data_IF_776126913970
#
_entry.id   IF_776126913970
#
_cell.length_a   1.000
_cell.length_b   1.000
_cell.length_c   1.000
_cell.angle_alpha   90.00
_cell.angle_beta   90.00
_cell.angle_gamma   90.00
#
_symmetry.space_group_name_H-M   'P 1'
#
loop_
_entity.id
_entity.type
_entity.pdbx_description
1 polymer ?
#
# COMPACT_ATOMS: atom_id res chain seq x y z
N UNK A 1 -19.36 7.41 -48.33
CA UNK A 1 -20.37 7.54 -47.36
C UNK A 1 -21.70 6.46 -47.00
N UNK A 2 -21.17 5.73 -46.33
CA UNK A 2 -22.40 4.80 -45.96
C UNK A 2 -22.73 5.14 -44.59
N UNK A 3 -24.13 5.81 -44.05
CA UNK A 3 -24.71 6.61 -43.45
C UNK A 3 -25.50 4.92 -42.81
N UNK A 4 -24.66 4.95 -41.83
CA UNK A 4 -24.94 3.89 -40.39
C UNK A 4 -25.60 4.20 -39.65
N UNK A 5 -26.89 3.80 -39.54
CA UNK A 5 -27.95 4.22 -38.18
C UNK A 5 -27.41 4.37 -36.77
N UNK A 6 -27.32 4.89 -36.56
CA UNK A 6 -26.79 5.26 -34.85
C UNK A 6 -27.99 5.51 -34.66
N UNK A 7 -29.04 3.86 -34.45
CA UNK A 7 -30.09 3.41 -33.24
C UNK A 7 -29.77 2.91 -32.21
N UNK A 8 -29.61 3.56 -31.21
CA UNK A 8 -29.18 3.16 -29.74
C UNK A 8 -29.36 4.60 -29.32
N UNK A 9 -30.19 5.43 -29.05
CA UNK A 9 -30.28 6.53 -28.00
C UNK A 9 -30.16 6.43 -26.79
N UNK A 10 -29.48 6.16 -25.70
CA UNK A 10 -29.57 6.64 -24.30
C UNK A 10 -29.56 7.68 -24.34
N UNK A 11 -31.57 8.26 -23.67
CA UNK A 11 -31.69 9.30 -23.73
C UNK A 11 -30.92 10.66 -22.72
N UNK A 12 -29.87 10.18 -21.99
CA UNK A 12 -29.18 10.81 -20.98
C UNK A 12 -27.81 11.34 -21.80
N UNK A 13 -27.05 10.77 -22.81
CA UNK A 13 -26.13 11.15 -23.52
C UNK A 13 -25.71 12.41 -24.19
N UNK A 14 -25.50 13.53 -23.14
CA UNK A 14 -25.39 14.56 -23.47
C UNK A 14 -24.29 15.10 -25.15
N UNK A 15 -25.20 15.40 -26.09
CA UNK A 15 -24.49 15.90 -27.41
C UNK A 15 -23.20 16.94 -27.05
N UNK A 16 -21.78 16.42 -27.38
CA UNK A 16 -20.90 17.82 -27.22
C UNK A 16 -20.67 17.58 -28.59
N UNK A 17 -20.08 18.86 -29.04
CA UNK A 17 -19.42 19.68 -29.90
C UNK A 17 -17.70 18.93 -29.72
N UNK A 18 -17.09 19.79 -30.98
CA UNK A 18 -15.76 18.75 -30.75
C UNK A 18 -14.48 19.25 -30.18
N UNK A 19 -15.34 20.69 -30.12
CA UNK A 19 -14.40 21.45 -29.09
C UNK A 19 -14.58 21.26 -27.45
N UNK A 20 -15.72 20.99 -26.95
CA UNK A 20 -16.52 20.32 -25.29
C UNK A 20 -16.05 19.28 -25.49
N UNK A 21 -15.64 17.86 -26.47
CA UNK A 21 -15.16 16.72 -26.34
C UNK A 21 -13.70 16.64 -26.27
N UNK A 22 -13.05 17.86 -26.79
CA UNK A 22 -11.78 17.89 -26.90
C UNK A 22 -11.02 18.76 -25.41
N UNK A 23 -11.81 19.35 -24.44
CA UNK A 23 -11.64 19.43 -22.88
C UNK A 23 -11.65 18.38 -22.44
N UNK A 24 -10.36 18.23 -21.31
CA UNK A 24 -10.04 17.58 -20.74
C UNK A 24 -11.34 16.68 -19.28
N UNK A 25 -12.02 15.67 -19.39
CA UNK A 25 -12.59 15.22 -18.47
C UNK A 25 -12.23 15.21 -17.05
N UNK A 26 -11.07 15.60 -16.75
CA UNK A 26 -10.44 15.21 -15.47
C UNK A 26 -11.14 16.38 -14.63
N UNK A 27 -10.90 17.68 -15.38
CA UNK A 27 -11.35 19.23 -14.53
C UNK A 27 -12.51 19.57 -13.92
N UNK A 28 -13.22 18.40 -14.29
CA UNK A 28 -14.89 18.26 -14.06
C UNK A 28 -15.32 16.96 -13.04
N UNK A 29 -14.33 15.83 -12.83
CA UNK A 29 -14.30 14.83 -12.71
C UNK A 29 -14.62 15.22 -10.83
N UNK A 30 -15.74 14.73 -10.65
CA UNK A 30 -15.85 14.88 -9.17
C UNK A 30 -15.33 13.41 -8.16
N UNK A 31 -14.70 13.83 -7.24
CA UNK A 31 -13.74 12.94 -6.02
C UNK A 31 -12.51 12.19 -6.59
N UNK A 32 -12.02 12.99 -7.92
CA UNK A 32 -10.92 12.53 -8.34
C UNK A 32 -10.57 10.92 -8.26
N UNK A 33 -11.07 9.76 -8.26
CA UNK A 33 -10.52 8.64 -8.13
C UNK A 33 -9.83 8.08 -8.40
N UNK A 34 -9.10 8.62 -8.97
CA UNK A 34 -7.49 7.51 -9.54
C UNK A 34 -6.83 8.12 -8.66
N UNK A 35 -6.71 8.92 -8.43
CA UNK A 35 -6.34 9.56 -6.65
C UNK A 35 -6.30 8.95 -5.60
N UNK A 36 -7.45 8.25 -5.92
CA UNK A 36 -7.88 7.85 -4.15
C UNK A 36 -8.04 5.90 -4.36
N UNK A 37 -8.06 5.46 -5.31
CA UNK A 37 -8.27 3.92 -5.60
C UNK A 37 -7.11 2.98 -6.64
N UNK A 38 -5.68 2.98 -5.47
CA UNK A 38 -4.73 2.39 -5.92
C UNK A 38 -4.85 0.96 -6.47
N UNK A 39 -4.62 0.66 -7.28
CA UNK A 39 -4.67 -1.14 -7.90
C UNK A 39 -3.38 -1.53 -7.11
N UNK A 40 -3.69 -2.55 -6.24
CA UNK A 40 -2.41 -3.20 -5.95
C UNK A 40 -1.77 -4.20 -6.57
N UNK A 41 -2.54 -5.08 -6.93
CA UNK A 41 -1.88 -6.66 -7.89
C UNK A 41 -3.46 -7.28 -7.88
N UNK A 42 -3.30 -8.13 -8.94
CA UNK A 42 -3.80 -8.97 -9.39
C UNK A 42 -4.17 -10.30 -7.76
N UNK A 43 -5.18 -11.13 -7.88
CA UNK A 43 -5.76 -12.05 -6.79
C UNK A 43 -6.40 -13.22 -7.63
N UNK A 44 -6.14 -14.35 -6.65
CA UNK A 44 -6.99 -15.44 -7.31
C UNK A 44 -7.71 -16.38 -6.29
N UNK A 45 -8.97 -16.17 -6.57
CA UNK A 45 -10.14 -16.91 -5.56
C UNK A 45 -10.66 -18.36 -6.48
N UNK A 46 -9.59 -19.44 -6.55
CA UNK A 46 -9.89 -20.98 -7.12
C UNK A 46 -10.23 -21.97 -5.78
N UNK A 47 -9.21 -21.98 -5.08
CA UNK A 47 -9.53 -22.45 -3.76
C UNK A 47 -10.02 -21.72 -2.55
N UNK A 48 -10.30 -22.51 -1.65
CA UNK A 48 -10.66 -22.27 -0.44
C UNK A 48 -9.78 -21.39 0.48
N UNK A 49 -8.55 -21.91 0.40
CA UNK A 49 -6.91 -21.44 0.77
C UNK A 49 -6.87 -20.03 0.45
N UNK A 50 -7.42 -19.65 -1.04
CA UNK A 50 -7.35 -18.13 -1.63
C UNK A 50 -8.41 -17.46 -1.37
N UNK A 51 -9.61 -17.74 -1.09
CA UNK A 51 -11.01 -17.46 -0.56
C UNK A 51 -10.50 -16.84 0.96
N UNK A 52 -10.36 -17.49 1.55
CA UNK A 52 -9.45 -17.35 3.00
C UNK A 52 -8.28 -16.44 3.28
N UNK A 53 -7.88 -16.57 2.52
CA UNK A 53 -6.55 -15.08 1.74
C UNK A 53 -7.50 -14.40 1.37
N UNK A 54 -8.08 -13.99 0.77
CA UNK A 54 -9.05 -12.55 0.79
C UNK A 54 -9.47 -12.21 2.06
N UNK A 55 -10.54 -12.97 2.99
CA UNK A 55 -10.47 -12.63 3.83
C UNK A 55 -10.04 -12.35 4.74
N UNK A 56 -8.37 -12.62 5.19
CA UNK A 56 -7.26 -11.94 5.20
C UNK A 56 -7.07 -10.78 5.17
N UNK A 57 -6.44 -10.58 3.85
CA UNK A 57 -6.73 -9.27 3.18
C UNK A 57 -7.49 -8.18 3.75
N UNK A 58 -8.82 -8.48 3.28
CA UNK A 58 -9.98 -7.56 3.76
C UNK A 58 -10.00 -7.24 4.98
N UNK A 59 -9.60 -8.18 6.07
CA UNK A 59 -9.61 -7.24 7.33
C UNK A 59 -8.57 -6.25 7.38
N UNK A 60 -8.04 -5.80 7.07
CA UNK A 60 -6.98 -4.87 6.96
C UNK A 60 -8.23 -3.30 6.34
N UNK A 61 -8.27 -2.27 7.05
CA UNK A 61 -8.43 -1.50 7.12
C UNK A 61 -8.24 -0.45 5.06
N UNK A 62 -9.23 0.08 4.44
CA UNK A 62 -8.54 0.13 3.20
C UNK A 62 -8.18 -0.34 2.20
N UNK A 63 -8.27 -1.39 2.35
CA UNK A 63 -7.77 -2.72 1.89
C UNK A 63 -9.02 -3.15 0.87
N UNK A 64 -9.71 -3.21 -0.37
CA UNK A 64 -10.43 -3.39 -0.75
C UNK A 64 -10.63 -5.07 -1.86
N UNK A 65 -12.06 -5.85 -2.92
CA UNK A 65 -11.47 -6.35 -3.66
C UNK A 65 -12.24 -6.00 -5.15
N UNK A 66 -11.84 -5.61 -5.87
CA UNK A 66 -12.54 -5.28 -7.30
C UNK A 66 -12.93 -6.52 -8.22
N UNK A 67 -14.02 -6.99 -8.37
CA UNK A 67 -14.24 -8.36 -9.23
C UNK A 67 -15.00 -7.74 -10.46
N UNK A 68 -14.17 -8.32 -11.69
CA UNK A 68 -14.02 -7.49 -13.20
C UNK A 68 -15.43 -8.63 -14.10
N UNK A 69 -16.52 -8.03 -14.56
CA UNK A 69 -17.51 -8.99 -15.47
C UNK A 69 -16.51 -9.77 -16.11
N UNK A 70 -15.57 -9.75 -16.44
CA UNK A 70 -14.36 -11.29 -16.73
C UNK A 70 -14.49 -12.22 -15.85
N UNK A 71 -14.87 -12.38 -14.52
CA UNK A 71 -14.05 -12.81 -13.86
C UNK A 71 -12.93 -12.55 -13.09
N UNK A 72 -12.27 -11.61 -13.51
CA UNK A 72 -10.88 -11.24 -12.81
C UNK A 72 -11.11 -10.47 -11.53
N UNK A 73 -10.22 -11.07 -10.80
CA UNK A 73 -10.13 -10.16 -9.28
C UNK A 73 -8.99 -9.20 -8.82
N UNK A 74 -8.98 -8.39 -8.39
CA UNK A 74 -7.88 -7.80 -8.36
C UNK A 74 -7.74 -6.52 -6.87
N UNK A 75 -7.10 -6.77 -6.15
CA UNK A 75 -6.88 -6.17 -4.95
C UNK A 75 -6.51 -4.43 -5.33
N UNK A 76 -7.33 -3.74 -4.26
CA UNK A 76 -7.20 -1.86 -3.95
C UNK A 76 -6.96 -2.12 -2.93
N UNK A 77 -6.28 -0.38 -2.87
CA UNK A 77 -5.67 0.07 -1.69
C UNK A 77 -6.65 1.47 -2.10
N UNK A 78 -7.36 2.07 -0.55
CA UNK A 78 -8.42 3.36 -0.47
C UNK A 78 -7.29 4.12 0.36
N UNK A 79 -6.65 5.22 -0.38
CA UNK A 79 -6.39 6.02 0.61
C UNK A 79 -6.18 7.46 -0.65
N UNK A 80 -6.63 8.98 -0.64
CA UNK A 80 -6.19 10.28 -1.31
C UNK A 80 -4.35 10.01 -1.34
N UNK A 81 -3.77 9.95 -2.86
CA UNK A 81 -1.96 10.15 -3.23
C UNK A 81 -2.25 11.27 -2.40
N UNK A 82 -0.82 11.74 -1.58
CA UNK A 82 -0.63 12.91 -0.54
C UNK A 82 -0.26 13.73 -1.73
N UNK A 83 -0.12 13.91 -2.72
CA UNK A 83 -0.51 15.30 -3.66
C UNK A 83 -1.66 15.41 -4.42
N UNK A 84 -2.92 14.83 -3.64
CA UNK A 84 -4.42 14.83 -4.38
C UNK A 84 -4.60 16.56 -3.46
N UNK A 85 -5.05 17.71 -3.74
CA UNK A 85 -5.54 18.28 -3.35
C UNK A 85 -7.33 17.99 -3.26
N UNK A 86 -7.46 17.82 -1.52
CA UNK A 86 -8.42 17.39 -1.79
C UNK A 86 -9.74 18.72 -1.91
N UNK A 87 -9.48 19.81 -2.13
CA UNK A 87 -10.26 21.04 -2.07
C UNK A 87 -10.73 21.26 -3.93
N UNK A 88 -9.63 20.90 -4.37
CA UNK A 88 -9.42 21.28 -5.70
C UNK A 88 -9.62 20.20 -6.65
N UNK A 89 -9.44 19.02 -5.92
CA UNK A 89 -9.14 17.75 -6.70
C UNK A 89 -8.70 17.62 -7.94
N UNK A 90 -7.58 18.62 -7.66
CA UNK A 90 -6.12 18.56 -8.50
C UNK A 90 -5.00 17.81 -8.20
N UNK A 91 -3.98 17.69 -8.89
CA UNK A 91 -2.94 17.16 -8.55
C UNK A 91 -1.66 18.69 -8.31
N UNK A 92 -0.96 18.72 -6.85
CA UNK A 92 -0.24 19.69 -6.63
C UNK A 92 1.06 19.50 -7.57
N UNK A 93 1.37 18.44 -7.53
CA UNK A 93 2.68 18.13 -8.61
C UNK A 93 2.76 17.88 -10.03
N UNK A 94 1.08 18.67 -10.80
CA UNK A 94 1.20 18.36 -11.77
C UNK A 94 1.92 19.18 -12.95
N UNK A 95 2.27 18.26 -13.48
CA UNK A 95 3.24 18.57 -14.55
C UNK A 95 4.64 19.35 -14.14
N UNK A 96 5.10 18.47 -12.82
CA UNK A 96 6.15 18.92 -12.34
C UNK A 96 7.05 17.65 -12.60
N UNK A 97 8.39 17.76 -12.91
CA UNK A 97 9.51 16.67 -12.26
C UNK A 97 8.89 15.17 -11.53
N UNK A 98 8.71 15.58 -10.57
CA UNK A 98 8.25 14.70 -9.40
C UNK A 98 6.78 14.08 -10.09
N UNK A 99 5.71 14.18 -10.80
CA UNK A 99 4.75 14.03 -10.85
C UNK A 99 5.37 12.17 -11.86
N UNK A 100 4.87 11.07 -11.28
CA UNK A 100 4.51 10.27 -12.11
C UNK A 100 4.53 9.75 -13.39
N UNK A 101 5.11 9.81 -14.56
CA UNK A 101 4.78 9.62 -16.21
C UNK A 101 3.29 8.43 -15.91
N UNK A 102 3.12 7.68 -15.22
CA UNK A 102 1.52 7.22 -15.38
C UNK A 102 1.16 7.84 -14.90
N UNK A 103 0.45 9.45 -13.98
CA UNK A 103 -0.16 9.94 -13.85
C UNK A 103 0.13 11.26 -15.56
N UNK A 104 1.01 11.23 -15.70
CA UNK A 104 1.04 12.21 -16.31
C UNK A 104 0.82 12.06 -17.94
N UNK A 105 1.16 10.63 -18.22
CA UNK A 105 0.74 10.02 -19.64
C UNK A 105 -0.67 9.87 -19.54
N UNK A 106 -1.50 9.56 -18.68
CA UNK A 106 -2.92 8.75 -18.51
C UNK A 106 -3.90 9.31 -19.27
N UNK A 107 -4.76 8.48 -20.22
CA UNK A 107 -5.73 9.10 -21.26
C UNK A 107 -7.12 9.04 -20.14
N UNK A 108 -7.51 10.43 -20.40
CA UNK A 108 -8.65 10.92 -19.41
C UNK A 108 -9.84 10.52 -19.84
N UNK A 109 -9.75 10.74 -21.71
CA UNK A 109 -10.91 10.41 -22.18
C UNK A 109 -11.42 8.98 -22.38
N UNK A 110 -10.32 7.98 -22.11
CA UNK A 110 -11.04 7.01 -21.69
C UNK A 110 -10.47 6.65 -20.24
N UNK A 111 -11.09 7.01 -19.11
CA UNK A 111 -10.78 6.59 -17.29
C UNK A 111 -11.78 5.84 -17.19
N UNK A 112 -11.22 4.73 -16.80
CA UNK A 112 -11.72 3.47 -16.34
C UNK A 112 -12.56 3.71 -14.90
N UNK A 113 -11.69 4.64 -13.90
CA UNK A 113 -12.33 4.76 -12.47
C UNK A 113 -13.32 5.51 -12.39
N UNK A 114 -13.93 6.62 -13.49
CA UNK A 114 -15.00 7.10 -14.11
C UNK A 114 -16.63 5.86 -14.10
N UNK A 115 -16.40 5.21 -15.44
CA UNK A 115 -16.55 4.39 -15.57
C UNK A 115 -17.33 3.16 -14.81
N UNK A 116 -16.17 2.89 -14.10
CA UNK A 116 -16.21 1.56 -12.82
C UNK A 116 -16.52 1.94 -11.35
N UNK A 117 -16.22 2.98 -11.12
CA UNK A 117 -16.73 3.89 -9.63
C UNK A 117 -17.69 4.86 -9.72
N UNK A 118 -18.41 5.47 -10.79
CA UNK A 118 -19.44 6.25 -10.43
C UNK A 118 -20.67 5.53 -10.60
N UNK A 119 -22.02 5.74 -10.09
CA UNK A 119 -23.15 5.43 -9.84
C UNK A 119 -23.54 4.37 -8.98
N UNK A 120 -24.82 4.22 -9.35
CA UNK A 120 -25.31 3.33 -8.18
C UNK A 120 -25.29 1.68 -8.72
N UNK A 121 -24.99 1.43 -9.90
CA UNK A 121 -24.76 0.48 -10.61
C UNK A 121 -23.52 0.30 -11.92
N UNK A 122 -21.79 0.35 -11.31
CA UNK A 122 -20.78 0.44 -11.46
C UNK A 122 -20.70 -0.49 -13.09
N UNK A 123 -20.49 -0.18 -14.52
CA UNK A 123 -20.63 -0.96 -15.49
C UNK A 123 -19.04 -2.30 -15.30
N UNK A 124 -19.56 -3.47 -14.83
CA UNK A 124 -19.32 -4.62 -14.99
C UNK A 124 -18.16 -4.47 -13.70
N UNK A 125 -18.16 -3.96 -12.87
CA UNK A 125 -17.21 -3.94 -11.33
C UNK A 125 -17.92 -4.01 -10.10
N UNK A 126 -17.79 -5.12 -9.23
CA UNK A 126 -17.93 -4.60 -8.25
C UNK A 126 -16.65 -4.66 -7.40
N UNK A 127 -16.94 -3.48 -6.36
CA UNK A 127 -16.46 -3.45 -5.47
C UNK A 127 -16.67 -4.22 -3.98
N UNK A 128 -15.59 -5.04 -3.35
CA UNK A 128 -15.81 -5.07 -2.36
C UNK A 128 -15.35 -5.26 -0.84
N UNK A 129 -15.81 -4.82 0.30
CA UNK A 129 -15.26 -5.18 1.60
C UNK A 129 -15.50 -6.25 2.11
N UNK A 130 -14.99 -6.66 3.83
CA UNK A 130 -15.54 -7.61 4.51
C UNK A 130 -17.11 -7.78 4.62
N UNK A 131 -17.73 -6.81 4.83
CA UNK A 131 -19.08 -7.44 4.49
C UNK A 131 -19.80 -8.43 3.50
N UNK A 132 -19.16 -7.29 1.97
CA UNK A 132 -19.26 -8.60 0.96
C UNK A 132 -18.97 -9.91 0.59
N UNK A 133 -17.55 -9.78 1.16
CA UNK A 133 -17.22 -11.23 0.95
C UNK A 133 -17.74 -11.72 1.86
N UNK A 134 -17.99 -11.46 3.26
CA UNK A 134 -18.71 -12.50 4.15
C UNK A 134 -20.04 -12.97 3.05
N UNK A 135 -20.83 -11.66 2.47
CA UNK A 135 -22.07 -12.01 2.05
C UNK A 135 -22.16 -13.04 0.63
N UNK A 136 -20.69 -13.21 0.21
CA UNK A 136 -20.66 -13.83 -0.76
C UNK A 136 -20.30 -15.05 -0.33
N UNK A 137 -19.67 -15.85 0.59
CA UNK A 137 -19.48 -16.94 1.29
C UNK A 137 -20.53 -17.68 0.92
N UNK A 138 -21.61 -18.09 1.51
CA UNK A 138 -22.51 -19.11 1.17
C UNK A 138 -22.58 -19.24 0.16
N UNK A 139 -22.69 -18.37 -0.58
CA UNK A 139 -22.97 -18.88 -2.24
C UNK A 139 -21.85 -19.70 -2.80
N UNK A 140 -20.53 -19.98 -2.68
CA UNK A 140 -19.25 -20.60 -2.77
C UNK A 140 -19.60 -21.46 -2.75
N UNK A 141 -19.74 -22.81 -3.95
CA UNK A 141 -19.65 -24.08 -3.64
C UNK A 141 -17.86 -24.75 -4.12
N UNK A 142 -17.43 -25.57 -3.19
CA UNK A 142 -15.80 -26.47 -2.98
C UNK A 142 -16.32 -27.61 -3.26
N UNK A 143 -15.55 -28.30 -3.64
CA UNK A 143 -15.37 -29.97 -4.08
C UNK A 143 -14.35 -30.49 -2.63
N UNK A 144 -14.40 -31.62 -2.81
CA UNK A 144 -13.77 -32.38 -1.41
C UNK A 144 -12.71 -31.75 -1.78
N UNK A 145 -11.82 -31.04 -2.34
CA UNK A 145 -9.98 -30.60 -2.49
C UNK A 145 -10.09 -29.45 -1.69
N UNK A 146 -11.18 -28.61 -1.52
CA UNK A 146 -11.19 -27.08 -1.55
C UNK A 146 -11.24 -26.05 -2.69
N UNK A 147 -11.02 -26.99 -3.92
CA UNK A 147 -11.36 -25.90 -5.18
C UNK A 147 -12.94 -25.12 -5.15
N UNK A 148 -12.79 -24.02 -6.08
CA UNK A 148 -14.13 -23.65 -6.32
C UNK A 148 -14.90 -24.37 -7.32
N UNK A 149 -16.05 -24.81 -7.57
CA UNK A 149 -16.77 -24.93 -8.43
C UNK A 149 -17.78 -24.83 -8.93
N UNK A 150 -18.19 -23.83 -8.54
CA UNK A 150 -19.33 -22.49 -8.64
C UNK A 150 -19.20 -21.40 -8.18
N UNK A 151 -20.06 -20.43 -8.48
CA UNK A 151 -20.24 -18.95 -8.53
C UNK A 151 -21.12 -18.56 -8.38
N UNK A 152 -21.81 -16.84 -7.93
CA UNK A 152 -23.45 -17.12 -8.20
C UNK A 152 -22.96 -16.17 -9.42
N UNK A 153 -23.52 -16.28 -10.88
CA UNK A 153 -23.79 -15.25 -11.87
C UNK A 153 -23.63 -13.47 -11.32
N UNK A 154 -23.50 -12.84 -12.48
CA UNK A 154 -23.64 -11.69 -12.52
C UNK A 154 -25.26 -10.93 -11.64
N UNK A 155 -26.18 -11.47 -11.90
CA UNK A 155 -27.38 -10.96 -11.42
C UNK A 155 -27.90 -11.10 -9.47
N UNK A 156 -27.41 -12.56 -9.18
CA UNK A 156 -27.21 -13.02 -7.49
C UNK A 156 -26.38 -12.10 -7.23
N UNK A 157 -24.90 -12.32 -8.23
CA UNK A 157 -24.15 -11.02 -6.96
C UNK A 157 -24.72 -9.55 -6.92
N UNK A 158 -25.26 -9.27 -8.08
CA UNK A 158 -25.91 -7.58 -7.93
C UNK A 158 -27.42 -8.03 -6.45
N UNK A 159 -27.70 -8.85 -6.32
CA UNK A 159 -28.58 -9.26 -6.10
C UNK A 159 -28.59 -9.07 -4.40
N UNK A 160 -27.13 -9.68 -3.68
CA UNK A 160 -26.24 -9.93 -2.83
C UNK A 160 -25.89 -8.61 -2.34
N UNK A 161 -25.10 -7.97 -3.24
CA UNK A 161 -24.45 -6.78 -2.89
C UNK A 161 -25.26 -5.23 -2.62
N UNK A 162 -26.44 -5.44 -3.52
CA UNK A 162 -27.34 -4.27 -3.27
C UNK A 162 -27.78 -3.97 -1.86
N UNK A 163 -27.83 -4.25 -0.22
CA UNK A 163 -28.40 -4.35 0.60
C UNK A 163 -27.16 -3.59 1.31
N UNK A 164 -26.18 -3.48 1.00
CA UNK A 164 -24.45 -3.71 1.09
C UNK A 164 -23.84 -2.57 0.31
N UNK A 165 -24.33 -1.29 0.63
CA UNK A 165 -23.33 0.02 0.19
C UNK A 165 -21.86 0.35 0.30
N UNK A 166 -21.44 0.33 -0.55
CA UNK A 166 -19.49 0.50 -0.82
C UNK A 166 -19.94 2.29 -0.04
N UNK A 167 -18.61 2.40 0.78
CA UNK A 167 -18.22 3.66 1.36
C UNK A 167 -18.01 4.46 -0.05
N UNK A 168 -18.66 5.58 -0.40
CA UNK A 168 -18.33 6.47 -1.62
C UNK A 168 -16.77 7.23 -1.37
N UNK A 169 -16.64 8.78 -1.51
CA UNK A 169 -15.56 8.92 -1.70
C UNK A 169 -15.56 10.82 -1.41
N UNK A 170 -14.40 11.03 -0.63
CA UNK A 170 -13.52 10.94 -0.48
C UNK A 170 -13.65 9.92 1.06
N UNK A 171 -12.42 8.95 1.21
CA UNK A 171 -13.03 8.48 2.85
C UNK A 171 -12.78 9.05 4.04
N UNK A 172 -13.43 9.18 4.75
CA UNK A 172 -13.78 10.04 6.22
C UNK A 172 -13.31 9.07 7.24
N UNK A 173 -11.85 8.85 7.33
CA UNK A 173 -10.66 7.62 7.33
C UNK A 173 -9.32 8.32 7.87
N UNK A 174 -8.65 8.50 8.92
CA UNK A 174 -7.61 8.88 9.41
C UNK A 174 -6.31 8.47 8.53
N UNK A 175 -5.72 8.99 7.82
CA UNK A 175 -4.89 8.26 6.84
C UNK A 175 -3.84 7.56 7.98
N UNK A 176 -3.36 6.72 7.07
CA UNK A 176 -2.09 6.19 7.61
C UNK A 176 -0.79 6.90 8.41
N UNK A 177 -0.28 6.69 9.76
CA UNK A 177 0.76 7.39 9.77
C UNK A 177 1.81 7.17 8.78
N UNK A 178 2.77 8.03 8.88
CA UNK A 178 4.11 7.70 8.12
C UNK A 178 4.94 6.43 9.69
N UNK A 179 5.52 5.60 8.93
CA UNK A 179 6.49 4.46 9.66
C UNK A 179 7.06 4.83 10.57
N UNK A 180 6.80 4.89 11.99
CA UNK A 180 7.41 4.95 13.12
C UNK A 180 9.17 4.51 13.13
N UNK A 181 9.43 3.56 12.65
CA UNK A 181 10.51 2.80 12.61
C UNK A 181 11.95 3.73 11.56
N UNK A 182 11.04 4.45 10.65
CA UNK A 182 11.72 5.51 9.88
C UNK A 182 12.70 6.76 11.20
N UNK A 183 11.92 7.22 11.20
CA UNK A 183 12.64 8.06 12.21
C UNK A 183 13.16 7.65 13.02
N UNK A 184 12.88 6.02 14.19
CA UNK A 184 13.95 5.13 14.69
C UNK A 184 14.96 5.04 14.14
N UNK A 185 14.97 4.84 13.22
CA UNK A 185 16.39 4.21 11.99
C UNK A 185 17.42 5.78 12.02
N UNK A 186 16.65 7.20 11.77
CA UNK A 186 17.80 8.28 11.73
C UNK A 186 18.02 8.87 12.99
N UNK A 187 17.23 8.28 13.60
CA UNK A 187 17.81 8.66 14.87
C UNK A 187 19.42 7.41 15.74
N UNK A 188 19.24 5.87 15.31
CA UNK A 188 20.02 5.62 15.49
C UNK A 188 21.00 6.04 14.29
N UNK A 189 21.28 6.26 13.25
CA UNK A 189 22.07 6.51 12.40
C UNK A 189 23.11 8.01 13.07
N UNK A 190 22.04 8.40 13.38
CA UNK A 190 22.52 10.19 14.16
C UNK A 190 23.21 9.63 15.58
N UNK A 191 23.24 9.17 16.62
CA UNK A 191 23.97 8.25 17.24
C UNK A 191 24.84 7.19 16.92
N UNK A 192 25.53 6.68 15.94
CA UNK A 192 26.44 5.78 15.80
C UNK A 192 25.99 4.75 16.36
N UNK A 193 24.92 4.22 16.40
CA UNK A 193 24.81 3.35 17.52
C UNK A 193 24.76 1.94 16.09
N UNK A 194 25.06 1.28 16.74
CA UNK A 194 25.43 0.04 15.99
C UNK A 194 24.10 -0.93 15.55
N UNK A 195 23.94 -1.78 14.26
CA UNK A 195 22.98 -2.40 14.06
C UNK A 195 22.36 -3.28 15.26
N UNK A 196 20.93 -3.60 15.14
CA UNK A 196 20.47 -4.53 16.17
C UNK A 196 21.33 -5.48 16.31
N UNK A 197 22.04 -6.05 17.88
CA UNK A 197 22.50 -7.32 18.37
C UNK A 197 21.42 -8.68 17.83
N UNK A 198 21.70 -9.79 17.69
CA UNK A 198 21.52 -10.85 17.67
C UNK A 198 21.59 -11.10 19.57
N UNK A 199 20.82 -11.42 20.22
CA UNK A 199 20.71 -12.22 21.17
C UNK A 199 19.99 -13.35 21.11
N UNK A 200 20.93 -14.31 21.72
CA UNK A 200 20.95 -15.72 21.63
C UNK A 200 20.47 -15.96 23.36
N UNK A 201 18.89 -17.16 22.76
CA UNK A 201 18.44 -17.62 24.06
C UNK A 201 18.61 -19.34 24.44
N UNK A 202 18.17 -20.03 25.10
CA UNK A 202 18.17 -21.24 25.28
C UNK A 202 16.84 -21.49 25.23
N UNK A 203 16.17 -22.88 24.88
CA UNK A 203 14.79 -23.53 24.97
C UNK A 203 14.50 -23.20 26.39
N UNK A 204 14.97 -23.28 27.75
CA UNK A 204 14.36 -22.58 29.03
C UNK A 204 13.86 -21.34 28.75
N UNK A 205 14.78 -20.45 28.16
CA UNK A 205 14.59 -19.03 28.35
C UNK A 205 13.29 -18.22 27.12
N UNK A 206 12.78 -19.41 26.38
CA UNK A 206 11.99 -19.44 25.10
C UNK A 206 10.69 -19.06 25.86
N UNK A 207 9.72 -17.79 25.85
CA UNK A 207 9.08 -17.24 26.52
C UNK A 207 7.68 -17.05 25.01
N UNK A 208 6.56 -16.61 25.24
CA UNK A 208 5.58 -16.47 24.29
C UNK A 208 6.29 -15.51 23.42
N UNK A 209 6.57 -15.53 22.10
CA UNK A 209 7.36 -14.49 21.61
C UNK A 209 6.38 -13.49 21.08
N UNK A 210 5.08 -13.46 21.04
CA UNK A 210 3.85 -12.22 20.92
C UNK A 210 3.72 -11.44 22.15
N UNK A 211 4.37 -12.15 23.33
CA UNK A 211 4.68 -10.92 24.98
C UNK A 211 5.49 -9.60 24.49
N UNK A 212 4.73 -8.73 24.81
CA UNK A 212 5.92 -7.76 24.09
C UNK A 212 5.66 -7.09 23.07
N UNK A 213 5.32 -7.95 21.64
CA UNK A 213 5.02 -7.22 20.74
C UNK A 213 3.87 -6.17 19.96
N UNK A 214 4.17 -5.57 19.75
CA UNK A 214 3.24 -4.56 19.14
C UNK A 214 2.36 -4.84 17.93
N UNK A 215 2.22 -5.95 18.12
CA UNK A 215 1.58 -6.71 17.39
C UNK A 215 1.74 -6.37 15.63
N UNK A 216 2.99 -6.21 15.38
CA UNK A 216 3.11 -5.78 13.89
C UNK A 216 2.61 -6.20 12.91
N UNK A 217 2.04 -7.41 12.63
CA UNK A 217 1.51 -8.07 11.81
C UNK A 217 -0.30 -7.68 11.34
N UNK A 218 -0.85 -7.30 12.58
CA UNK A 218 -1.90 -6.55 12.76
C UNK A 218 -1.94 -4.77 12.35
N UNK A 219 -0.38 -4.60 12.11
CA UNK A 219 -0.76 -2.80 11.41
C UNK A 219 0.17 -2.77 9.64
N UNK A 220 0.65 -3.91 9.42
CA UNK A 220 0.34 -3.77 8.07
C UNK A 220 0.09 -4.98 7.53
N UNK A 221 -0.01 -4.53 5.91
CA UNK A 221 -0.17 -5.77 4.97
C UNK A 221 1.49 -5.98 4.05
N UNK A 222 1.88 -7.19 4.01
CA UNK A 222 3.13 -7.08 2.76
C UNK A 222 3.14 -8.32 1.41
N UNK A 223 2.38 -7.73 0.50
CA UNK A 223 2.42 -8.13 -0.35
C UNK A 223 3.59 -8.47 -1.47
N UNK A 224 3.67 -9.60 -2.02
CA UNK A 224 4.26 -9.90 -3.05
C UNK A 224 4.41 -8.63 -4.20
N UNK A 225 5.71 -8.39 -4.55
CA UNK A 225 5.95 -7.23 -5.38
C UNK A 225 7.06 -7.73 -6.60
N UNK A 226 7.29 -7.57 -7.97
CA UNK A 226 7.93 -8.40 -8.67
C UNK A 226 8.81 -7.42 -8.77
N UNK A 227 10.72 -7.78 -8.52
CA UNK A 227 11.39 -7.05 -8.79
C UNK A 227 11.62 -6.27 -10.37
N UNK A 228 11.68 -4.64 -10.26
CA UNK A 228 11.73 -3.82 -11.34
C UNK A 228 12.79 -4.12 -12.07
N UNK A 229 12.28 -4.69 -13.59
CA UNK A 229 13.62 -4.48 -14.57
C UNK A 229 13.35 -3.56 -15.85
N UNK A 230 11.66 -2.66 -15.69
CA UNK A 230 12.23 -1.74 -16.68
C UNK A 230 12.03 0.06 -16.22
N UNK A 231 12.09 1.07 -16.33
CA UNK A 231 11.90 2.03 -16.03
C UNK A 231 10.25 2.72 -15.79
N UNK A 232 9.50 2.11 -17.03
CA UNK A 232 8.46 2.18 -16.33
C UNK A 232 7.46 1.38 -15.07
N UNK A 233 8.42 0.17 -14.60
CA UNK A 233 7.76 -0.56 -13.58
C UNK A 233 8.32 0.38 -12.18
N UNK A 234 9.90 1.36 -12.11
CA UNK A 234 10.33 2.48 -11.42
C UNK A 234 9.07 3.32 -11.17
N UNK A 235 8.33 4.29 -12.12
CA UNK A 235 7.29 5.26 -12.31
C UNK A 235 6.35 4.55 -11.69
N UNK A 236 6.04 3.42 -11.98
CA UNK A 236 4.89 2.36 -11.26
C UNK A 236 5.23 2.54 -9.95
N UNK A 237 6.26 2.57 -9.36
CA UNK A 237 6.60 2.33 -7.94
C UNK A 237 6.49 3.71 -7.59
N UNK A 238 7.28 4.50 -8.34
CA UNK A 238 6.90 6.29 -7.45
C UNK A 238 5.79 6.59 -7.28
N UNK A 239 4.53 5.94 -8.35
CA UNK A 239 3.07 6.70 -8.40
C UNK A 239 2.04 5.76 -6.70
N UNK A 240 2.94 4.42 -6.54
CA UNK A 240 2.32 4.03 -5.58
C UNK A 240 3.05 4.50 -4.48
N UNK A 241 4.14 4.43 -4.14
CA UNK A 241 4.87 4.90 -3.21
C UNK A 241 4.44 6.59 -2.88
N UNK A 242 3.28 6.98 -3.60
CA UNK A 242 2.93 8.38 -3.70
C UNK A 242 1.38 8.20 -2.39
N UNK A 243 1.37 6.97 -2.72
CA UNK A 243 0.03 7.31 -1.50
C UNK A 243 0.28 6.60 0.18
N UNK A 244 -0.72 7.43 0.80
CA UNK A 244 -0.03 7.30 2.53
C UNK A 244 -0.24 5.63 2.94
N UNK A 245 0.75 5.36 3.24
CA UNK A 245 1.31 3.68 4.32
C UNK A 245 1.77 2.96 3.33
N UNK A 246 2.20 3.62 1.91
CA UNK A 246 2.85 2.48 0.97
C UNK A 246 4.17 2.99 1.20
N UNK A 247 5.58 1.52 1.66
CA UNK A 247 6.42 1.60 1.44
C UNK A 247 6.90 -0.17 0.26
N UNK A 248 8.05 -0.21 0.00
CA UNK A 248 8.43 -1.08 -0.47
C UNK A 248 9.69 -2.01 0.66
N UNK A 249 9.94 -3.41 0.45
CA UNK A 249 10.66 -3.65 1.16
C UNK A 249 11.56 -4.59 0.23
N UNK A 250 12.81 -4.64 1.12
CA UNK A 250 13.85 -5.69 -0.15
C UNK A 250 14.90 -6.07 0.28
N UNK A 251 14.90 -7.31 -0.02
CA UNK A 251 15.95 -8.17 0.67
C UNK A 251 16.83 -8.11 -1.31
N UNK A 252 17.79 -9.14 -0.57
CA UNK A 252 18.58 -9.73 -1.86
C UNK A 252 17.98 -10.51 -3.13
N UNK A 253 16.92 -10.89 -2.85
CA UNK A 253 15.84 -11.68 -3.37
C UNK A 253 14.51 -11.12 -3.76
N UNK A 254 13.79 -10.51 -3.25
CA UNK A 254 12.51 -10.34 -3.28
C UNK A 254 12.48 -8.70 -3.00
N UNK A 255 11.01 -8.40 -3.96
CA UNK A 255 10.57 -7.10 -3.15
C UNK A 255 9.59 -7.46 -3.16
N UNK A 256 8.97 -6.54 -1.65
CA UNK A 256 7.27 -6.51 -1.57
C UNK A 256 7.06 -5.00 -0.98
N UNK A 257 5.55 -5.13 -1.57
CA UNK A 257 5.02 -3.84 -1.41
C UNK A 257 4.56 -4.27 0.41
N UNK A 258 4.24 -3.22 0.90
CA UNK A 258 4.10 -2.58 2.26
C UNK A 258 3.56 -2.08 2.16
N UNK A 259 1.99 -2.58 2.97
CA UNK A 259 0.84 -1.68 2.84
C UNK A 259 0.72 -1.05 4.61
N UNK A 260 0.89 -0.55 4.95
CA UNK A 260 0.45 0.26 6.73
C UNK A 260 -0.26 0.45 6.68
N UNK A 261 -1.24 -0.26 7.16
CA UNK A 261 -2.74 0.10 7.44
C UNK A 261 -3.58 -1.25 8.74
N UNK A 262 -4.60 -0.38 9.75
CA UNK A 262 -4.44 -1.72 10.75
C UNK A 262 -5.73 -2.72 10.43
N UNK A 263 -5.60 -3.95 10.91
CA UNK A 263 -6.39 -4.07 10.89
C UNK A 263 -7.60 -4.09 11.66
N UNK A 264 -8.86 -4.76 11.52
CA UNK A 264 -9.93 -4.00 12.00
C UNK A 264 -10.08 -4.86 13.52
N UNK A 265 -9.41 -5.93 13.29
CA UNK A 265 -9.65 -6.89 14.60
C UNK A 265 -7.90 -6.51 15.83
N UNK A 266 -7.36 -5.30 15.39
CA UNK A 266 -6.23 -4.71 16.61
C UNK A 266 -6.68 -3.98 17.61
N UNK A 267 -6.78 -4.72 18.66
CA UNK A 267 -7.58 -4.29 19.98
C UNK A 267 -5.94 -4.17 21.38
N UNK A 268 -6.12 -3.18 21.53
CA UNK A 268 -4.94 -3.00 22.75
C UNK A 268 -3.48 -3.74 22.45
N UNK A 269 -2.99 -3.65 21.26
CA UNK A 269 -1.89 -4.08 21.10
C UNK A 269 -1.90 -5.58 20.74
N UNK A 270 -3.24 -6.24 20.63
CA UNK A 270 -2.97 -7.67 20.16
C UNK A 270 -4.36 -8.25 19.17
N UNK A 271 -4.38 -9.09 18.85
CA UNK A 271 -5.49 -9.36 17.68
C UNK A 271 -6.75 -10.10 18.75
N UNK A 272 -8.38 -9.34 18.66
CA UNK A 272 -9.12 -9.32 19.72
C UNK A 272 -9.79 -11.02 19.20
N UNK A 273 -9.60 -11.46 17.80
CA UNK A 273 -10.55 -12.35 17.51
C UNK A 273 -9.13 -14.04 17.45
N UNK A 274 -8.20 -13.71 18.27
CA UNK A 274 -6.86 -14.48 18.61
C UNK A 274 -7.60 -16.00 19.21
N UNK A 275 -7.07 -17.12 18.56
CA UNK A 275 -7.93 -18.56 18.56
C UNK A 275 -9.16 -18.59 18.33
N UNK A 276 -10.36 -17.69 17.81
CA UNK A 276 -11.44 -17.50 17.48
C UNK A 276 -11.77 -18.42 16.19
N UNK A 277 -13.02 -18.53 15.89
CA UNK A 277 -13.65 -19.45 14.07
C UNK A 277 -13.00 -18.74 12.94
N UNK A 278 -13.09 -17.14 13.24
CA UNK A 278 -13.33 -15.83 12.47
C UNK A 278 -12.14 -15.73 12.12
N UNK A 279 -10.71 -15.95 12.67
CA UNK A 279 -9.75 -15.82 12.47
C UNK A 279 -9.06 -16.17 10.41
N UNK A 280 -8.36 -15.65 10.13
CA UNK A 280 -8.29 -16.53 8.63
C UNK A 280 -6.89 -17.28 9.02
N UNK A 281 -7.21 -18.40 8.01
CA UNK A 281 -5.82 -19.32 8.37
C UNK A 281 -4.17 -19.19 8.27
N UNK A 282 -4.22 -17.31 7.16
CA UNK A 282 -3.41 -17.24 7.06
C UNK A 282 -2.55 -16.98 8.97
N UNK A 283 -3.65 -15.94 9.61
CA UNK A 283 -3.32 -14.98 10.63
C UNK A 283 -3.08 -16.85 11.75
N UNK A 284 -4.05 -17.82 11.70
CA UNK A 284 -3.79 -19.01 12.81
C UNK A 284 -2.63 -19.47 12.43
N UNK A 285 -2.26 -20.14 11.01
CA UNK A 285 -1.28 -20.77 11.14
C UNK A 285 0.25 -19.85 11.30
N UNK A 286 0.06 -18.38 10.95
CA UNK A 286 1.27 -17.47 11.51
C UNK A 286 2.40 -18.31 12.44
N UNK A 287 3.48 -18.25 11.85
CA UNK A 287 5.01 -18.91 13.05
C UNK A 287 5.50 -17.40 13.80
N UNK A 288 4.70 -17.48 15.12
CA UNK A 288 5.08 -16.44 15.97
C UNK A 288 6.49 -16.36 16.56
N UNK A 289 7.15 -17.29 16.49
CA UNK A 289 8.51 -17.72 16.88
C UNK A 289 9.60 -17.00 15.48
N UNK A 290 9.38 -17.14 14.11
CA UNK A 290 9.76 -17.03 12.79
C UNK A 290 8.78 -15.66 12.35
N UNK A 291 8.35 -14.92 13.15
CA UNK A 291 7.64 -13.87 12.73
C UNK A 291 7.86 -12.29 11.95
N UNK A 292 7.75 -12.71 10.63
CA UNK A 292 8.52 -11.78 9.30
C UNK A 292 7.69 -10.31 9.83
N UNK A 293 6.76 -10.12 10.40
CA UNK A 293 6.58 -8.81 10.63
C UNK A 293 7.19 -8.23 11.62
N UNK A 294 7.72 -8.79 12.99
CA UNK A 294 7.92 -8.09 13.44
C UNK A 294 9.24 -8.21 13.31
N UNK A 295 10.38 -8.97 13.05
CA UNK A 295 11.89 -8.80 12.17
C UNK A 295 11.58 -7.15 11.44
N UNK A 296 11.36 -7.58 10.21
CA UNK A 296 10.95 -6.31 9.18
C UNK A 296 10.17 -5.51 9.85
N UNK A 297 9.52 -5.25 10.72
CA UNK A 297 8.91 -4.03 10.26
C UNK A 297 8.72 -3.55 11.96
N UNK A 298 8.93 -4.46 12.54
CA UNK A 298 9.65 -3.89 14.49
C UNK A 298 10.59 -3.18 14.24
N UNK A 299 11.89 -3.47 13.58
CA UNK A 299 12.70 -3.05 13.99
C UNK A 299 13.75 -1.65 12.78
N UNK A 300 14.16 -0.49 13.41
CA UNK A 300 14.55 0.07 12.94
C UNK A 300 15.38 -0.63 11.53
N UNK A 301 16.61 -0.94 11.97
CA UNK A 301 17.63 -1.58 10.83
C UNK A 301 17.52 -2.88 11.00
N UNK A 302 16.22 -3.43 10.19
CA UNK A 302 16.42 -4.72 10.22
C UNK A 302 17.32 -5.91 9.44
N UNK A 303 17.78 -6.61 9.99
CA UNK A 303 19.60 -7.38 9.14
C UNK A 303 18.89 -7.92 8.03
N UNK A 304 19.57 -7.41 7.13
CA UNK A 304 19.23 -8.09 5.16
C UNK A 304 17.92 -7.67 4.62
N UNK A 305 17.09 -6.78 4.90
CA UNK A 305 16.02 -5.79 5.36
C UNK A 305 15.85 -4.48 4.85
N UNK A 306 15.62 -3.91 3.77
CA UNK A 306 15.40 -2.59 3.54
C UNK A 306 13.67 -2.10 3.43
N UNK A 307 13.53 -1.36 4.51
CA UNK A 307 12.52 -0.47 3.58
C UNK A 307 12.64 0.86 2.70
N UNK A 308 12.28 0.97 1.91
CA UNK A 308 11.90 1.91 0.89
C UNK A 308 10.47 2.95 1.02
N UNK A 309 10.31 4.48 1.44
CA UNK A 309 9.22 5.35 1.04
C UNK A 309 9.83 6.19 -0.14
N UNK A 310 8.26 7.01 -0.60
CA UNK A 310 8.68 7.83 -1.62
C UNK A 310 10.13 8.98 -1.11
N UNK A 311 10.33 9.02 0.32
CA UNK A 311 11.43 9.77 0.34
C UNK A 311 12.74 9.15 0.13
N UNK A 312 13.13 8.20 -0.32
CA UNK A 312 13.77 7.17 -0.80
C UNK A 312 14.48 6.98 -2.20
N UNK A 313 13.61 7.41 -3.20
CA UNK A 313 13.06 7.32 -4.61
C UNK A 313 14.24 7.91 -5.49
N UNK A 314 14.41 9.19 -4.91
CA UNK A 314 15.52 9.74 -5.50
C UNK A 314 17.17 8.65 -5.33
N UNK A 315 17.12 8.53 -4.24
CA UNK A 315 18.73 7.61 -4.09
C UNK A 315 18.60 6.05 -5.31
N UNK A 316 17.31 5.71 -4.64
CA UNK A 316 17.14 4.59 -5.52
C UNK A 316 17.52 4.57 -7.17
N UNK A 317 16.76 5.94 -7.82
CA UNK A 317 16.74 5.77 -9.30
C UNK A 317 18.22 6.56 -9.83
N UNK A 318 18.87 7.29 -8.61
CA UNK A 318 20.64 7.80 -8.62
C UNK A 318 21.13 6.67 -9.44
N UNK A 319 20.79 5.58 -7.91
CA UNK A 319 21.96 4.45 -8.19
C UNK A 319 21.70 3.09 -9.39
N UNK A 320 20.52 3.67 -10.48
CA UNK A 320 19.77 2.41 -11.05
C UNK A 320 20.22 3.03 -12.39
N UNK A 321 21.20 1.88 -13.15
CA UNK A 321 21.27 1.70 -14.61
C UNK A 321 20.34 0.98 -15.70
N UNK A 322 20.30 1.97 -17.06
CA UNK A 322 19.28 1.60 -17.68
C UNK A 322 19.71 1.69 -18.91
N UNK A 323 19.54 1.16 -19.97
CA UNK A 323 19.94 0.70 -21.31
C UNK A 323 19.03 2.38 -21.88
N UNK A 324 19.21 1.99 -23.68
CA UNK A 324 18.60 2.93 -24.17
C UNK A 324 16.83 2.74 -24.56
N UNK A 325 16.59 1.54 -24.35
CA UNK A 325 15.54 1.04 -24.52
C UNK A 325 14.50 1.32 -23.00
N UNK A 326 15.48 1.63 -21.56
CA UNK A 326 14.93 1.52 -20.17
C UNK A 326 14.55 0.26 -19.92
N UNK A 327 15.66 -0.45 -20.13
CA UNK A 327 15.38 -1.89 -19.48
C UNK A 327 16.72 -1.59 -18.25
N UNK A 328 16.57 -1.93 -17.04
CA UNK A 328 17.68 -1.76 -15.95
C UNK A 328 18.63 -3.20 -16.37
N UNK A 329 19.84 -2.55 -16.67
CA UNK A 329 21.02 -2.96 -16.39
C UNK A 329 21.72 -3.19 -15.20
N UNK A 330 21.63 -2.61 -14.32
CA UNK A 330 21.66 -2.42 -12.66
C UNK A 330 21.04 -2.07 -11.76
N UNK A 331 20.60 -2.51 -10.98
CA UNK A 331 19.68 -2.08 -9.38
C UNK A 331 20.45 -2.49 -8.25
N UNK A 332 20.48 -1.48 -7.47
CA UNK A 332 21.03 -1.25 -6.18
C UNK A 332 20.47 -2.40 -5.20
N UNK A 333 21.31 -3.49 -4.89
CA UNK A 333 20.58 -4.28 -3.45
C UNK A 333 20.63 -3.60 -2.25
N UNK A 334 20.08 -3.79 -1.38
CA UNK A 334 19.78 -3.35 -0.05
C UNK A 334 20.65 -3.29 0.73
N UNK A 335 21.81 -3.90 0.76
CA UNK A 335 23.13 -2.99 1.63
C UNK A 335 23.61 -1.65 1.14
N UNK A 336 23.60 -1.82 -0.15
CA UNK A 336 24.35 -0.55 -1.24
C UNK A 336 23.48 0.76 -0.81
N UNK A 337 21.70 0.76 -1.06
CA UNK A 337 21.51 1.55 -0.79
C UNK A 337 20.94 2.15 0.46
N UNK A 338 21.05 1.10 1.65
CA UNK A 338 21.04 1.79 2.96
C UNK A 338 22.55 2.36 2.98
N UNK A 339 23.60 1.94 2.72
CA UNK A 339 24.57 2.68 2.95
C UNK A 339 24.88 4.24 2.54
N UNK A 340 23.93 4.35 0.98
CA UNK A 340 24.03 5.36 0.58
C UNK A 340 23.22 6.46 1.50
N UNK A 341 21.58 5.94 2.15
CA UNK A 341 20.93 6.78 2.77
C UNK A 341 21.23 7.19 3.32
N UNK A 342 21.71 6.55 4.82
CA UNK A 342 23.02 6.49 6.08
C UNK A 342 23.58 7.68 5.39
N UNK A 343 24.58 7.51 4.65
CA UNK A 343 25.47 8.40 4.41
C UNK A 343 25.05 9.79 4.03
N UNK A 344 23.97 9.90 3.15
CA UNK A 344 23.47 11.25 2.57
C UNK A 344 22.49 12.15 4.25
N UNK A 345 22.06 11.00 5.02
CA UNK A 345 21.61 11.64 6.22
C UNK A 345 22.66 12.52 7.24
N UNK A 346 24.21 11.62 7.41
CA UNK A 346 25.39 11.84 7.95
C UNK A 346 25.47 13.06 7.61
N UNK A 347 26.11 12.89 6.03
CA UNK A 347 26.44 14.71 5.23
C UNK A 347 25.59 15.94 5.55
N UNK A 348 23.96 15.47 5.66
CA UNK A 348 23.01 16.77 5.53
C UNK A 348 23.03 17.46 7.42
N UNK A 349 23.82 16.51 8.10
CA UNK A 349 23.64 16.43 9.66
C UNK A 349 24.56 17.77 10.10
N UNK A 350 24.19 19.03 10.83
CA UNK A 350 24.75 20.05 11.14
C UNK A 350 26.31 19.42 11.66
N UNK A 351 27.40 20.31 11.88
CA UNK A 351 28.18 19.50 12.51
C UNK A 351 28.43 19.73 13.71
N UNK A 352 29.04 18.85 14.54
CA UNK A 352 28.94 18.50 16.02
C UNK A 352 29.61 19.72 16.43
N UNK A 353 28.70 20.64 16.97
CA UNK A 353 29.72 21.85 18.24
C UNK A 353 29.93 21.04 18.85
N UNK A 354 31.70 21.09 19.14
CA UNK A 354 32.34 20.83 20.13
C UNK A 354 32.01 21.18 21.24
N UNK A 355 31.50 20.79 22.13
CA UNK A 355 31.03 21.34 23.75
C UNK A 355 32.15 21.47 24.53
N UNK A 356 33.08 22.44 24.42
CA UNK A 356 34.35 22.63 24.71
C UNK A 356 33.77 22.50 26.47
N UNK A 357 35.11 22.20 27.45
CA UNK A 357 34.14 21.81 28.69
C UNK A 357 33.48 23.19 29.01
N UNK A 358 32.85 22.87 29.92
CA UNK A 358 32.12 24.00 30.69
C UNK A 358 33.23 24.32 32.06
N UNK A 359 33.88 25.03 32.18
CA UNK A 359 34.94 25.40 33.27
C UNK A 359 33.73 26.33 34.47
N UNK A 360 33.74 24.92 35.11
CA UNK A 360 33.02 25.20 36.46
C UNK A 360 33.23 26.32 37.38
N UNK A 361 32.79 27.90 37.41
CA UNK A 361 33.46 28.48 38.07
C UNK A 361 32.34 28.59 39.76
N UNK A 362 33.15 27.69 40.42
CA UNK A 362 32.80 27.60 42.01
C UNK A 362 32.60 29.10 42.58
N UNK A 363 31.61 29.56 42.55
CA UNK A 363 31.54 30.74 43.53
C UNK A 363 31.60 30.68 45.32
N UNK A 364 32.56 30.49 45.67
CA UNK A 364 32.58 30.40 47.24
C UNK A 364 32.07 32.11 47.58
N UNK A 365 30.85 31.60 48.31
CA UNK A 365 30.19 32.61 49.65
C UNK A 365 31.30 32.85 50.58
N UNK A 366 31.62 34.04 50.33
CA UNK A 366 32.07 34.71 52.03
C UNK A 366 31.30 35.11 52.72
N UNK A 367 30.64 34.93 53.88
CA UNK A 367 30.04 35.39 54.92
C UNK A 367 30.45 36.74 55.33
N UNK A 368 29.11 37.61 55.31
CA UNK A 368 29.13 38.35 56.24
C UNK A 368 27.77 38.75 57.14
#
# INVERSE_FOLDING_TARGET
MKKGNLTGSDSSATRLSFAQAAESPCATCPDTPCCAYLPLGKVQLETLTEVDHARFLLNFERIELGLFRTGRWELFYRAPCRFLDPAQGACRIHDQPEQPRVCRHYNPYRCWYKASLAGAEPDGFFRLDGRRLEALLPLLVFDGRGRLVDVPDWAALSAAFRPLPMPGWPVDEELPAADPMDQAWREEVARGAPGAVQTTHTYAELADPCAGCEAWCCRAVVLPYGRPTTASNLDFLRFMLGFPGLSVGLTEEDWQLIVRTPCRHLAGGRCAVYGRPERPLECKYLNAWGCAARERLGRPRPPGYLRLSLEHFDTLTAQTAFDADGRITALPGAAALRGRIEADWCAAAPPRGRSGPEKGATRRRKNR
#
